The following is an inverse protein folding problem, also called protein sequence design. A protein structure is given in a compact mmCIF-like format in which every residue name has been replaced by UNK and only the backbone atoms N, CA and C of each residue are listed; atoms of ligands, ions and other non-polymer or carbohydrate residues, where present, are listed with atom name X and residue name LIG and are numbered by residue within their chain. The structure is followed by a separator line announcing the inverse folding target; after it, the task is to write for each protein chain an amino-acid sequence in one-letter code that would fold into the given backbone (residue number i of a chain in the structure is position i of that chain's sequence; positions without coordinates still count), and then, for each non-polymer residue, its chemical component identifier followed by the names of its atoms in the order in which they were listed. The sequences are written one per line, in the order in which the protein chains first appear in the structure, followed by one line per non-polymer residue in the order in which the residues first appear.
data_IF_183570165023
#
_entry.id   IF_183570165023
#
_cell.length_a   1.000
_cell.length_b   1.000
_cell.length_c   1.000
_cell.angle_alpha   90.00
_cell.angle_beta   90.00
_cell.angle_gamma   90.00
#
_symmetry.space_group_name_H-M   'P 1'
#
loop_
_entity.id
_entity.type
_entity.pdbx_description
1 polymer ?
#
# COMPACT_ATOMS: atom_id res chain seq x y z
N UNK A 1 -0.73 -10.76 -9.53
CA UNK A 1 -1.69 -10.95 -8.35
C UNK A 1 -1.83 -9.99 -7.51
N UNK A 2 -2.71 -10.07 -6.67
CA UNK A 2 -3.29 -8.61 -5.91
C UNK A 2 -2.92 -9.15 -4.46
N UNK A 3 -2.23 -8.25 -3.62
CA UNK A 3 -2.04 -8.27 -2.27
C UNK A 3 -2.91 -6.89 -1.38
N UNK A 4 -3.71 -7.27 -0.33
CA UNK A 4 -4.15 -6.12 0.60
C UNK A 4 -3.13 -6.25 1.22
N UNK A 5 -2.12 -4.81 1.88
CA UNK A 5 -1.69 -4.47 2.65
C UNK A 5 -2.72 -3.44 4.08
N UNK A 6 -1.99 -4.07 4.91
CA UNK A 6 -2.69 -2.93 6.02
C UNK A 6 -1.71 -2.86 7.12
N UNK A 7 -1.28 -1.50 7.01
CA UNK A 7 -0.44 -0.85 8.15
C UNK A 7 -0.79 0.00 9.37
N UNK A 8 -0.15 -0.48 10.58
CA UNK A 8 -0.34 0.31 11.57
C UNK A 8 1.26 1.24 11.09
N UNK A 9 1.10 2.38 11.51
CA UNK A 9 2.61 3.40 11.17
C UNK A 9 2.30 4.61 12.26
N UNK A 10 3.49 5.13 12.60
CA UNK A 10 3.82 6.19 13.58
C UNK A 10 4.47 7.28 12.81
N UNK A 11 4.21 8.47 12.61
CA UNK A 11 5.13 9.84 12.14
C UNK A 11 6.14 9.93 12.85
N UNK A 12 7.23 9.51 12.93
CA UNK A 12 7.91 10.12 14.25
C UNK A 12 8.69 10.83 14.84
N UNK A 13 8.46 12.46 13.93
CA UNK A 13 8.65 13.83 14.46
C UNK A 13 7.25 14.34 15.25
N UNK A 14 6.23 13.75 15.22
CA UNK A 14 4.66 14.01 16.07
C UNK A 14 4.70 12.98 16.72
N UNK A 15 5.13 11.51 16.81
CA UNK A 15 4.49 10.51 17.32
C UNK A 15 3.05 10.01 16.48
N UNK A 16 2.32 11.02 15.68
CA UNK A 16 0.91 10.80 15.50
C UNK A 16 0.99 8.85 14.95
N UNK A 17 -0.39 8.34 15.05
CA UNK A 17 -0.52 6.97 14.44
C UNK A 17 -1.24 7.22 13.30
N UNK A 18 -1.45 6.74 12.67
CA UNK A 18 -2.46 6.29 11.35
C UNK A 18 -2.56 4.64 11.04
N UNK A 19 -3.88 4.39 10.73
CA UNK A 19 -3.91 3.14 9.92
C UNK A 19 -4.47 3.32 8.68
N UNK A 20 -3.46 2.66 8.06
CA UNK A 20 -3.63 2.54 6.41
C UNK A 20 -4.10 0.80 5.88
N UNK A 21 -4.97 1.24 4.25
CA UNK A 21 -4.99 0.09 3.65
C UNK A 21 -4.72 0.73 2.26
N UNK A 22 -4.07 -0.51 1.48
CA UNK A 22 -3.67 -0.59 0.23
C UNK A 22 -3.78 -1.59 -0.76
N UNK A 23 -4.58 -1.75 -1.63
CA UNK A 23 -3.95 -3.08 -2.70
C UNK A 23 -3.06 -2.63 -3.70
N UNK A 24 -2.02 -3.72 -3.50
CA UNK A 24 -1.69 -3.54 -4.62
C UNK A 24 -1.34 -4.56 -5.61
N UNK A 25 -1.32 -4.25 -7.17
CA UNK A 25 -2.10 -5.42 -7.79
C UNK A 25 -0.25 -5.40 -8.74
N UNK A 26 0.31 -6.19 -8.65
CA UNK A 26 1.40 -6.86 -9.41
C UNK A 26 1.33 -7.33 -10.82
N UNK A 27 2.18 -6.92 -11.50
CA UNK A 27 2.46 -7.82 -12.63
C UNK A 27 3.71 -8.55 -12.99
N UNK A 28 3.61 -9.72 -12.68
CA UNK A 28 4.38 -11.26 -13.30
C UNK A 28 5.13 -11.32 -14.75
N UNK A 29 6.34 -11.14 -14.95
CA UNK A 29 6.98 -11.63 -16.35
C UNK A 29 8.28 -12.10 -16.11
N UNK A 30 8.12 -13.66 -16.56
CA UNK A 30 9.46 -14.39 -16.54
C UNK A 30 9.93 -14.09 -14.64
N UNK A 31 9.06 -14.34 -14.34
CA UNK A 31 9.50 -14.07 -12.54
C UNK A 31 9.91 -13.27 -12.12
N UNK A 32 9.59 -12.11 -12.96
CA UNK A 32 10.17 -10.70 -12.34
C UNK A 32 8.68 -9.79 -12.36
N UNK A 33 8.60 -8.65 -11.16
CA UNK A 33 8.13 -8.04 -11.23
C UNK A 33 7.88 -7.08 -12.13
N UNK A 34 7.31 -6.59 -13.31
CA UNK A 34 7.55 -5.50 -14.37
C UNK A 34 6.50 -4.45 -14.43
N UNK A 35 4.87 -4.13 -13.49
CA UNK A 35 4.68 -3.44 -13.16
C UNK A 35 4.09 -3.68 -11.77
N UNK A 36 3.64 -2.66 -11.17
CA UNK A 36 2.81 -2.15 -9.71
C UNK A 36 2.01 -1.28 -9.48
N UNK A 37 0.80 -1.52 -9.04
CA UNK A 37 -0.10 -0.25 -9.28
C UNK A 37 -0.55 -0.58 -8.09
N UNK A 38 -0.99 0.71 -7.38
CA UNK A 38 -1.16 0.87 -5.86
C UNK A 38 -2.56 1.72 -5.62
N UNK A 39 -3.47 1.08 -4.82
CA UNK A 39 -4.65 1.86 -4.76
C UNK A 39 -4.72 2.18 -3.48
N UNK A 40 -4.67 2.82 -3.09
CA UNK A 40 -5.25 3.59 -1.59
C UNK A 40 -6.28 3.56 -0.93
N UNK A 41 -7.12 3.30 0.25
CA UNK A 41 -8.25 3.80 0.64
C UNK A 41 -8.16 4.79 1.52
N UNK A 42 -8.09 6.20 0.69
CA UNK A 42 -8.33 7.46 1.33
C UNK A 42 -9.49 8.04 1.81
N UNK A 43 -9.91 7.88 2.39
CA UNK A 43 -11.31 8.65 2.59
C UNK A 43 -11.61 10.20 1.90
N UNK A 44 -12.39 10.08 0.72
CA UNK A 44 -12.89 11.43 0.02
C UNK A 44 -12.27 12.80 0.72
N UNK A 45 -11.40 13.55 -0.09
CA UNK A 45 -11.39 14.58 0.57
C UNK A 45 -12.49 16.05 0.59
#
# INVERSE_FOLDING_TARGET
FAVEYAFETTFRPTGQRSQMSELALYTVKDGKIVTEQFFYNAPDA
#
